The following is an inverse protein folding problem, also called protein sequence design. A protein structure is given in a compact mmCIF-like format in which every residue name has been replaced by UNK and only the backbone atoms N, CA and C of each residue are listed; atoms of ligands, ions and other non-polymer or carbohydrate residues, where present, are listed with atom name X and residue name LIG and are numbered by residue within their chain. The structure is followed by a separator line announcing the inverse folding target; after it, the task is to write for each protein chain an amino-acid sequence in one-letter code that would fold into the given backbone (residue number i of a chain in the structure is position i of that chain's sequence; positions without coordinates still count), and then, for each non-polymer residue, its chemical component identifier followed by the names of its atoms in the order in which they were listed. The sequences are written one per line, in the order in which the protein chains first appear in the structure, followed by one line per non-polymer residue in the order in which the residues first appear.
data_IF_987923046311
#
_entry.id   IF_987923046311
#
_cell.length_a   1.000
_cell.length_b   1.000
_cell.length_c   1.000
_cell.angle_alpha   90.00
_cell.angle_beta   90.00
_cell.angle_gamma   90.00
#
_symmetry.space_group_name_H-M   'P 1'
#
loop_
_entity.id
_entity.type
_entity.pdbx_description
1 polymer ?
#
# COMPACT_ATOMS: atom_id res chain seq x y z
N UNK A 1 0.51 -26.79 -14.03
CA UNK A 1 1.31 -25.26 -13.69
C UNK A 1 2.15 -25.88 -13.13
N UNK A 2 3.15 -25.98 -13.16
CA UNK A 2 4.69 -26.50 -12.70
C UNK A 2 5.41 -25.55 -11.43
N UNK A 3 4.97 -24.58 -11.05
CA UNK A 3 5.01 -23.81 -10.29
C UNK A 3 4.14 -23.87 -8.73
N UNK A 4 4.63 -23.07 -7.69
CA UNK A 4 3.67 -22.68 -6.85
C UNK A 4 4.28 -21.04 -6.82
N UNK A 5 2.83 -20.01 -6.26
CA UNK A 5 3.18 -18.77 -5.19
C UNK A 5 2.79 -18.99 -3.32
N UNK A 6 3.64 -18.89 -3.10
CA UNK A 6 3.33 -19.26 -1.49
C UNK A 6 3.69 -17.93 -0.83
N UNK A 7 3.05 -17.73 0.01
CA UNK A 7 3.24 -15.98 0.68
C UNK A 7 2.98 -16.87 2.57
N UNK A 8 3.27 -16.27 3.42
CA UNK A 8 3.26 -15.86 4.83
C UNK A 8 2.92 -14.26 5.07
N UNK A 9 1.28 -14.12 5.58
CA UNK A 9 0.82 -12.56 5.74
C UNK A 9 1.04 -12.60 7.72
N UNK A 10 1.55 -11.66 7.75
CA UNK A 10 1.75 -11.24 9.09
C UNK A 10 0.91 -9.59 9.35
N UNK A 11 -0.43 -9.87 10.77
CA UNK A 11 -0.98 -8.94 10.54
C UNK A 11 0.55 -7.77 11.97
N UNK A 12 1.13 -7.58 11.08
CA UNK A 12 2.48 -6.67 11.69
C UNK A 12 2.58 -4.96 10.39
N UNK A 13 2.95 -4.27 10.78
CA UNK A 13 2.99 -2.85 9.96
C UNK A 13 3.14 -1.67 10.84
N UNK A 14 3.36 -0.59 9.83
CA UNK A 14 3.77 0.67 10.37
C UNK A 14 2.14 1.03 11.69
N UNK A 15 1.45 0.85 10.99
CA UNK A 15 -0.34 1.26 12.19
C UNK A 15 0.38 0.36 13.64
N UNK A 16 0.80 0.05 13.73
CA UNK A 16 0.44 -1.18 14.85
C UNK A 16 2.03 -0.75 15.65
N UNK A 17 2.88 0.07 15.16
CA UNK A 17 4.15 0.81 15.51
C UNK A 17 3.77 2.07 16.67
N UNK A 18 4.46 1.91 17.42
CA UNK A 18 4.38 3.60 18.76
C UNK A 18 5.32 4.81 18.35
N UNK A 19 5.12 5.33 18.24
CA UNK A 19 5.89 6.48 17.72
C UNK A 19 7.56 6.41 17.66
N UNK A 20 7.82 6.16 18.94
CA UNK A 20 9.20 5.82 19.49
C UNK A 20 9.74 4.25 18.08
N UNK A 21 9.15 3.90 17.59
CA UNK A 21 9.48 2.62 16.97
C UNK A 21 8.71 2.61 15.66
N UNK A 22 8.68 3.77 15.26
CA UNK A 22 8.86 4.09 13.32
C UNK A 22 9.11 3.34 12.70
N UNK A 23 9.09 2.49 11.52
CA UNK A 23 10.08 2.17 11.22
C UNK A 23 10.42 0.75 11.12
N UNK A 24 9.95 -0.13 12.62
CA UNK A 24 10.24 -1.23 12.95
C UNK A 24 10.20 -2.27 12.11
N UNK A 25 8.85 -2.73 11.77
CA UNK A 25 7.72 -3.45 10.86
C UNK A 25 9.17 -3.41 9.59
N UNK A 26 9.56 -2.58 9.15
CA UNK A 26 10.29 -2.35 7.95
C UNK A 26 11.23 -2.64 7.79
N UNK A 27 12.41 -2.48 9.32
CA UNK A 27 13.44 -2.82 9.60
C UNK A 27 13.37 -4.39 9.71
N UNK A 28 12.49 -5.06 10.53
CA UNK A 28 12.30 -6.27 10.92
C UNK A 28 12.04 -7.35 9.39
N UNK A 29 11.13 -6.42 8.57
CA UNK A 29 11.32 -7.32 6.95
C UNK A 29 12.54 -7.46 6.11
N UNK A 30 13.79 -6.46 6.11
CA UNK A 30 15.36 -6.13 6.28
C UNK A 30 15.96 -7.96 7.12
N UNK A 31 15.54 -7.84 8.17
CA UNK A 31 16.69 -8.12 9.45
C UNK A 31 15.81 -9.81 9.19
N UNK A 32 14.98 -10.40 8.49
CA UNK A 32 14.48 -11.68 8.55
C UNK A 32 15.52 -12.82 7.54
N UNK A 33 16.17 -11.76 6.53
CA UNK A 33 16.95 -12.19 5.63
C UNK A 33 18.33 -12.09 6.12
N UNK A 34 18.90 -12.03 6.63
CA UNK A 34 20.40 -11.69 7.54
C UNK A 34 20.66 -13.20 8.34
N UNK A 35 19.36 -14.10 8.96
CA UNK A 35 19.72 -15.40 9.12
C UNK A 35 18.68 -15.35 10.10
N UNK A 36 18.58 -17.65 10.35
CA UNK A 36 17.88 -17.73 11.61
C UNK A 36 18.74 -18.72 12.44
N UNK A 37 17.86 -18.99 13.17
CA UNK A 37 18.44 -20.69 14.10
C UNK A 37 18.68 -21.91 13.31
N UNK A 38 18.38 -21.73 12.28
CA UNK A 38 18.99 -22.94 11.35
C UNK A 38 19.36 -22.63 10.01
N UNK A 39 19.64 -21.29 9.24
CA UNK A 39 20.14 -20.98 7.62
C UNK A 39 20.41 -19.92 8.29
N UNK A 40 21.75 -19.57 7.65
CA UNK A 40 22.18 -18.25 7.46
C UNK A 40 21.86 -17.59 5.91
N UNK A 41 22.29 -16.20 6.42
CA UNK A 41 21.54 -15.46 5.19
C UNK A 41 22.40 -15.58 3.92
N UNK A 42 23.70 -16.55 3.82
CA UNK A 42 23.83 -17.64 2.80
C UNK A 42 23.18 -18.22 2.19
N UNK A 43 22.83 -18.93 3.16
CA UNK A 43 21.93 -20.47 3.07
C UNK A 43 20.75 -20.04 2.22
N UNK A 44 19.68 -18.84 3.15
CA UNK A 44 18.64 -18.44 2.45
C UNK A 44 19.08 -18.09 0.72
N UNK A 45 19.85 -17.43 0.63
CA UNK A 45 20.04 -16.54 -0.96
C UNK A 45 20.54 -18.07 -1.87
N UNK A 46 21.51 -18.85 -1.26
CA UNK A 46 22.05 -20.26 -2.50
C UNK A 46 20.47 -20.74 -2.20
N UNK A 47 19.56 -20.90 -1.43
CA UNK A 47 18.71 -22.24 -1.57
C UNK A 47 17.77 -21.44 -2.32
N UNK A 48 17.20 -20.52 -2.45
CA UNK A 48 16.19 -19.81 -3.63
C UNK A 48 17.01 -19.92 -5.27
N UNK A 49 18.47 -19.84 -5.10
CA UNK A 49 18.84 -19.46 -6.33
C UNK A 49 18.81 -20.89 -7.08
N UNK A 50 19.56 -21.60 -6.10
CA UNK A 50 19.37 -23.43 -6.60
C UNK A 50 18.25 -23.46 -7.05
N UNK A 51 16.47 -23.08 -6.50
CA UNK A 51 15.50 -23.34 -6.41
C UNK A 51 15.08 -22.57 -8.02
N UNK A 52 15.95 -21.86 -8.85
CA UNK A 52 15.90 -21.21 -9.63
C UNK A 52 14.36 -20.18 -8.95
N UNK A 53 13.99 -19.81 -7.65
CA UNK A 53 12.94 -19.32 -7.22
C UNK A 53 13.24 -17.27 -7.17
N UNK A 54 12.13 -17.18 -6.92
CA UNK A 54 11.99 -15.69 -6.41
C UNK A 54 11.45 -15.42 -4.66
N UNK A 55 12.30 -15.24 -3.87
CA UNK A 55 12.08 -14.64 -2.51
C UNK A 55 12.00 -13.27 -2.03
N UNK A 56 10.82 -12.76 -1.86
CA UNK A 56 10.84 -10.85 -1.47
C UNK A 56 10.18 -11.23 0.16
N UNK A 57 10.16 -10.09 0.54
CA UNK A 57 9.49 -9.66 1.77
C UNK A 57 8.45 -7.88 1.59
N UNK A 58 7.41 -7.34 1.65
CA UNK A 58 6.87 -6.13 1.55
C UNK A 58 6.11 -5.95 3.30
N UNK A 59 6.71 -4.88 3.45
CA UNK A 59 5.78 -4.10 4.47
C UNK A 59 5.16 -3.30 3.97
N UNK A 60 3.46 -2.84 4.65
CA UNK A 60 2.37 -2.23 4.51
C UNK A 60 1.91 -1.71 5.90
N UNK A 61 1.20 -0.66 5.69
CA UNK A 61 0.55 -0.04 7.08
C UNK A 61 -0.42 -0.77 8.03
N UNK A 62 -0.74 -2.05 7.63
CA UNK A 62 -1.30 -2.86 8.42
C UNK A 62 -0.47 -4.52 8.34
N UNK A 63 0.11 -4.89 7.45
CA UNK A 63 0.63 -6.27 7.50
C UNK A 63 2.00 -6.19 7.10
N UNK A 64 2.75 -7.33 6.70
CA UNK A 64 4.54 -7.56 6.72
C UNK A 64 3.82 -9.17 5.42
N UNK A 65 4.36 -8.85 4.60
CA UNK A 65 3.81 -10.26 3.66
C UNK A 65 5.82 -10.92 3.14
N UNK A 66 5.73 -12.20 3.94
CA UNK A 66 7.10 -12.82 2.75
C UNK A 66 6.45 -13.72 2.07
N UNK A 67 7.18 -13.64 0.75
CA UNK A 67 6.55 -14.57 -0.27
C UNK A 67 7.44 -14.90 -1.57
N UNK A 68 7.22 -16.21 -1.76
CA UNK A 68 8.02 -16.90 -2.48
C UNK A 68 7.43 -17.69 -4.11
N UNK A 69 8.46 -17.79 -5.04
CA UNK A 69 7.74 -17.98 -6.57
C UNK A 69 8.90 -19.18 -6.67
N UNK A 70 7.90 -20.63 -6.92
CA UNK A 70 9.31 -21.76 -7.44
C UNK A 70 8.77 -22.66 -7.47
N UNK A 71 9.49 -23.94 -7.93
CA UNK A 71 9.17 -25.49 -8.56
C UNK A 71 8.19 -25.80 -7.43
N UNK A 72 7.56 -26.38 -7.76
CA UNK A 72 6.04 -27.41 -6.96
C UNK A 72 7.28 -28.46 -6.13
N UNK A 73 8.11 -29.28 -6.36
CA UNK A 73 8.78 -29.86 -6.16
C UNK A 73 9.67 -29.56 -5.02
N UNK A 74 9.89 -28.14 -4.87
CA UNK A 74 10.48 -27.49 -3.62
C UNK A 74 9.91 -26.88 -2.82
N UNK A 75 8.13 -27.45 -2.61
CA UNK A 75 7.86 -26.63 -1.49
C UNK A 75 8.09 -26.80 -0.25
N UNK A 76 8.47 -28.19 0.31
CA UNK A 76 8.78 -28.73 1.69
C UNK A 76 10.32 -27.73 1.77
N UNK A 77 11.24 -27.58 1.13
CA UNK A 77 12.32 -26.88 1.33
C UNK A 77 12.35 -25.09 0.86
N UNK A 78 11.40 -24.86 0.84
CA UNK A 78 11.13 -23.13 0.32
C UNK A 78 10.18 -23.26 1.62
N UNK A 79 9.33 -24.07 2.17
CA UNK A 79 8.27 -23.67 3.27
C UNK A 79 9.25 -23.71 4.24
N UNK A 80 9.90 -24.64 4.62
CA UNK A 80 10.79 -24.73 5.82
C UNK A 80 11.62 -23.50 6.27
N UNK A 81 12.23 -22.89 5.31
CA UNK A 81 13.40 -21.77 5.14
C UNK A 81 11.69 -20.29 5.50
N UNK A 82 11.17 -20.62 4.94
CA UNK A 82 10.04 -19.22 5.09
C UNK A 82 9.40 -19.55 6.72
N UNK A 83 9.39 -20.69 6.61
CA UNK A 83 9.04 -20.56 8.19
C UNK A 83 9.74 -19.99 9.31
N UNK A 84 10.97 -20.87 9.11
CA UNK A 84 12.12 -20.08 10.05
C UNK A 84 12.36 -18.67 9.62
N UNK A 85 12.40 -17.83 9.06
CA UNK A 85 12.76 -16.42 8.60
C UNK A 85 12.07 -16.01 9.33
N UNK A 86 10.81 -16.33 9.55
CA UNK A 86 9.41 -15.70 10.23
C UNK A 86 9.35 -15.72 11.92
N UNK A 87 9.66 -16.92 11.93
CA UNK A 87 9.57 -17.76 13.17
C UNK A 87 10.83 -17.31 14.34
N UNK A 88 12.18 -17.39 13.79
CA UNK A 88 13.32 -17.84 14.51
C UNK A 88 14.52 -16.73 13.72
N UNK A 89 13.79 -15.50 12.96
CA UNK A 89 15.38 -14.56 13.30
C UNK A 89 15.91 -14.56 13.90
N UNK A 90 17.50 -14.42 13.73
CA UNK A 90 18.14 -14.09 14.75
C UNK A 90 18.68 -12.69 14.99
N UNK A 91 18.02 -11.65 14.10
CA UNK A 91 18.47 -10.37 13.77
C UNK A 91 19.81 -9.99 14.04
N UNK A 92 20.67 -10.62 13.49
CA UNK A 92 22.23 -10.67 13.46
C UNK A 92 22.70 -9.64 12.26
N UNK A 93 23.62 -9.27 12.86
CA UNK A 93 23.95 -8.12 11.79
C UNK A 93 23.12 -6.72 12.09
N UNK A 94 22.37 -6.50 12.70
CA UNK A 94 21.64 -5.10 13.09
C UNK A 94 22.02 -3.92 13.05
N UNK A 95 23.39 -3.61 13.36
CA UNK A 95 23.76 -2.16 13.22
C UNK A 95 24.18 -2.29 11.67
N UNK A 96 24.60 -3.19 11.01
CA UNK A 96 24.97 -3.15 9.94
C UNK A 96 23.74 -2.76 8.70
N UNK A 97 22.56 -3.75 9.11
CA UNK A 97 21.31 -3.82 8.14
C UNK A 97 20.72 -2.08 8.46
N UNK A 98 20.99 -1.72 9.75
CA UNK A 98 19.99 -0.26 10.58
C UNK A 98 21.02 0.75 9.11
N UNK A 99 21.88 0.93 8.95
CA UNK A 99 22.89 1.90 8.09
C UNK A 99 22.85 1.75 6.95
N UNK A 100 22.46 0.30 6.05
CA UNK A 100 21.47 0.13 4.54
C UNK A 100 19.85 0.88 4.76
N UNK A 101 19.20 0.42 5.77
CA UNK A 101 18.05 1.28 6.04
C UNK A 101 17.87 2.26 6.17
N UNK A 102 18.85 3.10 6.83
CA UNK A 102 18.84 4.69 6.71
C UNK A 102 19.91 5.45 5.53
N UNK A 103 20.37 4.65 4.93
CA UNK A 103 20.18 5.27 3.22
C UNK A 103 19.16 4.72 2.38
N UNK A 104 18.32 3.39 2.36
CA UNK A 104 17.01 3.71 1.90
C UNK A 104 16.27 5.13 2.08
N UNK A 105 16.30 5.04 3.91
CA UNK A 105 15.22 6.42 3.94
C UNK A 105 16.21 7.44 3.25
N UNK A 106 17.07 7.82 3.22
CA UNK A 106 17.88 8.80 2.73
C UNK A 106 17.61 8.85 1.31
N UNK A 107 17.85 7.87 0.76
CA UNK A 107 16.79 7.76 -0.80
C UNK A 107 15.55 7.78 -1.10
N UNK A 108 14.80 7.76 0.04
CA UNK A 108 13.25 7.75 -0.37
C UNK A 108 12.82 9.18 0.29
N UNK A 109 13.46 10.28 0.83
CA UNK A 109 13.23 11.31 1.58
C UNK A 109 13.86 12.55 0.17
N UNK A 110 15.09 11.95 -0.55
CA UNK A 110 15.69 12.43 -1.89
C UNK A 110 14.42 12.39 -2.95
N UNK A 111 13.23 11.31 -3.35
CA UNK A 111 12.52 11.16 -4.02
C UNK A 111 11.10 12.17 -3.76
N UNK A 112 11.08 13.42 -4.24
CA UNK A 112 10.01 14.32 -3.91
C UNK A 112 8.67 13.56 -4.85
N UNK A 113 8.37 12.29 -5.28
CA UNK A 113 7.72 11.98 -6.44
C UNK A 113 6.92 10.61 -5.20
N UNK A 114 8.14 10.37 -4.44
CA UNK A 114 7.61 9.48 -3.61
C UNK A 114 7.34 9.79 -1.86
N UNK A 115 7.75 10.66 -1.68
CA UNK A 115 7.74 11.25 -0.06
C UNK A 115 6.76 11.93 -0.29
N UNK A 116 5.98 12.47 -1.43
CA UNK A 116 4.46 13.07 -1.41
C UNK A 116 3.56 12.97 -1.41
N UNK A 117 3.25 11.09 -1.24
CA UNK A 117 2.63 10.64 -0.78
C UNK A 117 2.14 10.17 0.97
N UNK A 118 3.32 10.37 1.49
CA UNK A 118 3.41 10.18 3.04
C UNK A 118 3.10 11.40 3.81
N UNK A 119 3.11 12.63 2.66
CA UNK A 119 3.21 14.08 3.23
C UNK A 119 1.50 14.33 3.17
N UNK A 120 0.83 13.66 2.26
CA UNK A 120 -0.55 13.45 2.35
C UNK A 120 -1.55 12.86 2.87
N UNK A 121 0.06 11.36 3.55
CA UNK A 121 -1.02 10.56 4.36
C UNK A 121 -0.90 10.77 6.09
N UNK A 122 -0.01 12.17 6.05
CA UNK A 122 0.13 12.85 6.91
C UNK A 122 -1.13 14.00 7.65
N UNK A 123 -1.28 14.54 6.23
CA UNK A 123 -2.17 15.84 6.10
C UNK A 123 -3.39 15.21 6.34
N UNK A 124 -4.06 13.80 5.80
CA UNK A 124 -4.87 13.27 5.65
C UNK A 124 -5.56 13.08 6.60
N UNK A 125 -4.42 11.90 7.58
CA UNK A 125 -4.89 10.84 9.07
C UNK A 125 -3.67 11.47 9.91
N UNK A 126 -3.73 13.07 9.94
CA UNK A 126 -3.56 13.40 10.96
C UNK A 126 -3.79 13.26 12.46
N UNK A 127 -2.92 12.89 13.84
CA UNK A 127 -3.04 12.31 15.10
C UNK A 127 -3.02 10.98 14.59
N UNK A 128 -3.64 9.88 13.35
CA UNK A 128 -3.98 8.56 13.40
C UNK A 128 -2.97 7.75 13.32
N UNK A 129 -2.93 6.27 13.11
CA UNK A 129 -1.62 5.42 13.06
C UNK A 129 -1.42 5.35 11.94
N UNK A 130 -2.52 5.60 10.77
CA UNK A 130 -2.33 5.43 9.26
C UNK A 130 -1.30 6.19 8.59
N UNK A 131 -1.29 7.89 9.64
CA UNK A 131 -0.47 8.95 9.27
C UNK A 131 1.24 8.41 8.77
N UNK A 132 1.56 7.55 9.91
CA UNK A 132 2.61 6.79 9.88
C UNK A 132 3.38 6.35 8.09
N UNK A 133 4.61 6.59 8.12
CA UNK A 133 5.49 6.35 7.02
C UNK A 133 6.12 5.09 6.90
N UNK A 134 5.49 3.92 6.20
CA UNK A 134 5.84 2.25 6.55
C UNK A 134 7.59 2.75 6.63
N UNK A 135 8.33 3.42 5.57
CA UNK A 135 9.92 3.37 6.13
C UNK A 135 10.25 3.70 7.15
N UNK A 136 9.43 4.20 8.44
CA UNK A 136 9.54 5.14 9.42
C UNK A 136 10.13 6.50 9.16
N UNK A 137 11.67 6.44 9.99
CA UNK A 137 12.58 7.51 10.54
C UNK A 137 13.54 7.49 11.02
N UNK A 138 14.41 8.08 10.52
CA UNK A 138 15.69 8.04 10.87
C UNK A 138 16.01 8.15 12.26
N UNK A 139 15.25 9.10 13.39
CA UNK A 139 15.69 8.88 14.49
C UNK A 139 15.16 7.82 15.31
N UNK A 140 14.06 7.41 14.81
CA UNK A 140 13.30 5.79 15.70
C UNK A 140 14.47 5.21 15.13
N UNK A 141 14.92 4.93 14.38
CA UNK A 141 15.56 3.60 13.60
C UNK A 141 17.22 3.14 14.34
N UNK A 142 17.32 4.42 14.26
CA UNK A 142 19.33 4.78 15.31
C UNK A 142 18.80 4.56 16.83
N UNK A 143 17.54 4.48 17.58
CA UNK A 143 17.17 4.36 18.97
C UNK A 143 16.61 2.60 18.67
N UNK A 144 15.73 2.05 17.76
CA UNK A 144 15.94 0.39 18.08
C UNK A 144 16.79 -0.07 18.02
N UNK A 145 17.40 -0.69 19.32
CA UNK A 145 18.44 -1.74 19.43
C UNK A 145 17.59 -3.37 19.20
N UNK A 146 18.51 -4.27 19.62
CA UNK A 146 18.19 -5.63 19.25
C UNK A 146 17.04 -6.30 20.43
N UNK A 147 16.90 -5.62 21.69
CA UNK A 147 15.62 -5.56 22.36
C UNK A 147 14.45 -5.32 21.96
N UNK A 148 14.33 -4.18 21.66
CA UNK A 148 13.39 -3.75 21.08
C UNK A 148 12.49 -4.16 19.79
N UNK A 149 13.75 -4.51 18.58
CA UNK A 149 13.26 -5.51 17.55
C UNK A 149 12.66 -6.69 18.21
N UNK A 150 13.30 -7.56 18.44
CA UNK A 150 12.74 -8.63 19.21
C UNK A 150 11.90 -8.69 20.23
N UNK A 151 11.71 -7.86 20.72
CA UNK A 151 10.41 -7.58 21.48
C UNK A 151 9.04 -7.47 20.70
N UNK A 152 9.28 -6.72 19.85
CA UNK A 152 8.37 -6.42 18.51
C UNK A 152 8.29 -7.37 17.97
N UNK A 153 8.79 -8.04 17.74
CA UNK A 153 8.92 -9.31 17.01
C UNK A 153 7.84 -10.41 17.99
N UNK A 154 8.43 -10.59 18.93
CA UNK A 154 7.56 -11.76 19.62
C UNK A 154 6.15 -11.26 20.19
N UNK A 155 5.87 -10.07 19.82
CA UNK A 155 4.47 -9.45 20.37
C UNK A 155 3.29 -9.69 18.92
N UNK A 156 3.96 -9.20 17.70
CA UNK A 156 3.10 -9.21 16.67
C UNK A 156 3.23 -10.79 15.43
N UNK A 157 4.87 -11.18 15.87
CA UNK A 157 4.77 -12.31 14.99
C UNK A 157 4.37 -13.97 15.49
N UNK A 158 3.06 -13.66 15.85
CA UNK A 158 2.57 -14.80 16.97
C UNK A 158 1.64 -15.65 15.73
N UNK A 159 1.24 -16.94 15.97
CA UNK A 159 0.56 -17.76 15.18
C UNK A 159 -1.13 -17.05 14.61
N UNK A 160 -1.56 -16.68 15.94
CA UNK A 160 -3.24 -15.91 15.54
C UNK A 160 -2.85 -14.99 14.18
N UNK A 161 -1.41 -14.45 14.28
CA UNK A 161 -1.38 -13.32 13.45
C UNK A 161 -0.98 -13.43 11.91
N UNK A 162 -1.18 -14.96 11.30
CA UNK A 162 0.01 -15.80 10.33
C UNK A 162 -1.20 -15.67 9.69
N UNK A 163 -1.39 -16.08 8.45
CA UNK A 163 -2.14 -16.59 7.12
C UNK A 163 -1.34 -17.22 6.21
N UNK A 164 -1.33 -17.99 5.77
CA UNK A 164 -0.30 -19.15 4.80
C UNK A 164 -1.29 -18.66 3.74
N UNK A 165 -0.90 -18.47 2.45
CA UNK A 165 -1.67 -18.39 1.43
C UNK A 165 -0.67 -19.25 0.29
N UNK A 166 -0.85 -20.40 -0.34
CA UNK A 166 -0.30 -20.43 -1.66
C UNK A 166 -1.47 -20.70 -3.11
N UNK A 167 -0.79 -20.84 -3.97
CA UNK A 167 -1.68 -21.00 -5.40
C UNK A 167 -0.22 -21.50 -6.20
N UNK A 168 -0.65 -22.75 -6.99
CA UNK A 168 0.05 -23.27 -8.00
C UNK A 168 -0.62 -24.65 -7.85
N UNK A 169 0.58 -25.39 -8.27
CA UNK A 169 0.61 -27.04 -7.90
C UNK A 169 1.08 -27.51 -6.92
N UNK A 170 -0.36 -27.15 -5.70
CA UNK A 170 -0.42 -27.28 -4.28
C UNK A 170 -1.30 -28.53 -3.83
N UNK A 171 -0.50 -29.24 -2.57
CA UNK A 171 -1.85 -30.18 -2.09
C UNK A 171 -2.06 -29.30 -0.92
N UNK A 172 -3.61 -28.75 -0.39
CA UNK A 172 -3.89 -28.34 0.81
C UNK A 172 -3.61 -29.38 2.33
N UNK A 173 -3.40 -30.40 2.67
CA UNK A 173 -3.12 -31.14 3.24
C UNK A 173 -1.67 -31.13 3.64
N UNK A 174 -0.85 -31.23 2.52
CA UNK A 174 1.00 -31.12 2.44
C UNK A 174 0.87 -29.80 3.12
N UNK A 175 -0.08 -28.67 2.52
CA UNK A 175 0.43 -27.40 3.22
C UNK A 175 -0.21 -27.27 4.60
N UNK A 176 -1.21 -28.11 5.00
CA UNK A 176 -1.32 -27.60 6.66
C UNK A 176 -0.69 -28.61 7.10
N UNK A 177 0.15 -29.87 6.43
CA UNK A 177 0.95 -30.64 7.50
C UNK A 177 2.42 -29.87 7.61
N UNK A 178 2.74 -29.50 6.51
CA UNK A 178 4.19 -28.34 6.77
C UNK A 178 3.45 -26.99 7.47
N UNK A 179 2.78 -26.56 7.64
CA UNK A 179 1.82 -25.52 8.87
C UNK A 179 2.30 -26.13 10.32
N UNK A 180 1.72 -27.26 10.33
CA UNK A 180 1.78 -27.94 12.00
C UNK A 180 3.17 -28.13 12.23
N UNK A 181 3.82 -28.60 11.48
CA UNK A 181 5.68 -29.46 11.65
C UNK A 181 6.09 -28.03 12.21
N UNK A 182 6.24 -26.82 11.16
CA UNK A 182 6.87 -25.86 11.05
C UNK A 182 6.88 -24.84 12.23
N UNK A 183 5.40 -24.48 12.05
CA UNK A 183 4.68 -23.39 13.42
C UNK A 183 4.57 -23.91 14.98
N UNK A 184 4.57 -25.73 14.58
CA UNK A 184 3.91 -25.96 15.69
C UNK A 184 1.93 -26.04 15.79
N UNK A 185 1.87 -27.40 16.64
CA UNK A 185 0.70 -27.63 16.67
C UNK A 185 0.23 -26.77 17.96
N UNK A 186 -0.68 -26.43 17.75
CA UNK A 186 -1.51 -25.51 18.99
C UNK A 186 -0.60 -25.41 20.12
N UNK A 187 -0.79 -24.42 20.82
CA UNK A 187 -0.59 -23.94 22.43
C UNK A 187 -1.33 -22.82 22.85
N UNK A 188 -1.20 -22.44 24.48
CA UNK A 188 -1.58 -20.64 24.54
C UNK A 188 -0.99 -20.24 23.82
N UNK A 189 -1.68 -19.44 22.93
CA UNK A 189 -1.06 -18.76 21.71
C UNK A 189 -1.71 -17.16 22.51
N UNK A 190 -0.59 -16.26 22.48
CA UNK A 190 -0.93 -14.56 22.53
C UNK A 190 -1.53 -13.93 21.48
N UNK A 191 -2.89 -13.26 21.88
CA UNK A 191 -3.46 -12.73 21.02
C UNK A 191 -2.33 -11.33 20.40
N UNK A 192 -1.93 -11.10 19.14
CA UNK A 192 -1.19 -10.19 18.75
C UNK A 192 -1.97 -9.14 19.34
N UNK A 193 -1.73 -7.53 19.57
CA UNK A 193 -1.77 -6.11 19.71
C UNK A 193 -3.05 -6.12 18.48
N UNK A 194 -4.19 -6.17 19.42
CA UNK A 194 -5.10 -5.29 18.45
C UNK A 194 -4.98 -3.82 17.82
N UNK A 195 -4.84 -3.38 16.50
CA UNK A 195 -4.72 -2.15 16.17
C UNK A 195 -5.60 -1.09 16.79
N UNK A 196 -5.52 -0.01 17.12
CA UNK A 196 -6.48 0.93 17.50
C UNK A 196 -7.35 1.59 16.23
N UNK A 197 -8.33 1.39 16.81
CA UNK A 197 -9.25 1.51 15.01
C UNK A 197 -9.93 2.78 15.83
N UNK A 198 -10.05 3.66 15.05
CA UNK A 198 -10.71 4.93 15.15
C UNK A 198 -11.00 5.52 14.24
N UNK A 199 -11.69 6.50 14.34
CA UNK A 199 -12.46 6.84 13.29
C UNK A 199 -11.63 8.53 12.65
N UNK A 200 -10.72 8.45 11.68
CA UNK A 200 -10.06 9.62 11.53
C UNK A 200 -10.74 11.06 11.40
N UNK A 201 -9.85 12.32 11.90
CA UNK A 201 -10.90 13.73 11.82
C UNK A 201 -10.37 14.03 10.08
N UNK A 202 -11.68 14.13 9.85
CA UNK A 202 -11.19 15.28 8.88
C UNK A 202 -10.28 16.64 9.07
N UNK A 203 -9.10 16.52 8.22
CA UNK A 203 -8.49 17.74 8.05
C UNK A 203 -8.67 18.66 6.47
N UNK A 204 -8.60 19.66 6.58
CA UNK A 204 -8.43 20.36 5.15
C UNK A 204 -6.99 21.37 5.39
N UNK A 205 -6.25 21.11 4.72
CA UNK A 205 -5.06 21.60 5.06
C UNK A 205 -4.18 22.31 3.50
N UNK A 206 -3.89 22.94 3.31
CA UNK A 206 -2.74 23.21 2.28
C UNK A 206 -1.36 23.00 3.10
N UNK A 207 -0.61 22.13 2.47
CA UNK A 207 0.80 22.40 3.34
C UNK A 207 1.90 21.84 2.44
N UNK A 208 3.04 22.58 2.43
CA UNK A 208 4.08 23.12 1.34
C UNK A 208 5.49 22.64 1.91
N UNK A 209 5.76 21.38 1.35
CA UNK A 209 7.47 21.34 1.80
C UNK A 209 8.47 21.79 0.49
N UNK A 210 9.64 22.88 1.37
CA UNK A 210 10.35 23.26 0.53
C UNK A 210 11.62 22.37 0.15
N UNK A 211 11.99 22.46 -1.30
CA UNK A 211 12.75 21.24 -1.58
C UNK A 211 13.40 22.04 -2.68
N UNK A 212 14.62 21.67 -3.12
CA UNK A 212 15.29 22.06 -4.33
C UNK A 212 14.79 20.93 -5.23
N UNK A 213 13.87 21.33 -6.38
CA UNK A 213 13.26 20.19 -7.53
C UNK A 213 13.41 20.67 -8.37
N UNK A 214 13.44 20.16 -9.54
CA UNK A 214 13.37 20.64 -11.01
C UNK A 214 11.46 20.50 -11.22
N UNK A 215 10.94 19.97 -10.23
CA UNK A 215 9.08 19.49 -10.58
C UNK A 215 8.64 19.83 -9.48
N UNK A 216 7.42 20.56 -9.41
CA UNK A 216 6.55 20.49 -7.82
C UNK A 216 5.90 19.19 -8.23
N UNK A 217 5.70 18.58 -6.93
CA UNK A 217 4.60 17.23 -6.94
C UNK A 217 3.71 17.40 -5.80
N UNK A 218 2.86 17.57 -6.50
CA UNK A 218 1.57 17.87 -5.56
C UNK A 218 0.48 16.87 -5.19
N UNK A 219 -0.02 16.34 -4.34
CA UNK A 219 -1.13 16.03 -4.06
C UNK A 219 -2.43 16.36 -3.75
N UNK A 220 -3.58 16.32 -4.07
CA UNK A 220 -5.00 16.22 -3.36
C UNK A 220 -5.70 15.01 -2.67
N UNK A 221 -5.66 15.17 -1.45
CA UNK A 221 -6.40 13.79 -1.13
C UNK A 221 -7.49 14.09 0.24
N UNK A 222 -8.14 13.22 0.34
CA UNK A 222 -9.24 13.10 1.14
C UNK A 222 -9.63 11.70 1.86
N UNK A 223 -10.61 11.69 2.95
CA UNK A 223 -11.04 10.48 3.45
C UNK A 223 -11.52 9.36 2.17
N UNK A 224 -11.32 7.97 2.28
CA UNK A 224 -12.29 6.91 1.32
C UNK A 224 -12.47 6.20 2.12
N UNK A 225 -14.02 5.53 1.47
CA UNK A 225 -14.37 3.95 2.48
C UNK A 225 -13.43 3.06 2.96
N UNK A 226 -14.08 2.50 4.13
CA UNK A 226 -13.37 1.30 4.78
C UNK A 226 -12.96 -0.12 3.54
N UNK A 227 -11.98 -0.66 4.09
CA UNK A 227 -12.04 -2.19 2.77
C UNK A 227 -13.09 -2.57 2.75
N UNK A 228 -13.76 -3.00 3.61
CA UNK A 228 -14.88 -3.98 3.91
C UNK A 228 -16.19 -3.04 2.95
N UNK A 229 -16.40 -2.02 2.92
CA UNK A 229 -17.51 -1.16 2.12
C UNK A 229 -17.61 -1.66 1.12
N UNK A 230 -19.15 -1.92 0.69
CA UNK A 230 -19.60 -2.54 -0.74
C UNK A 230 -19.10 -1.18 -1.58
N UNK A 231 -19.35 -0.01 -1.38
CA UNK A 231 -18.87 0.83 -1.94
C UNK A 231 -17.50 0.88 -2.98
N UNK A 232 -16.85 0.68 -2.45
CA UNK A 232 -15.56 0.04 -2.94
C UNK A 232 -15.08 -0.12 -4.15
N UNK A 233 -16.16 -0.32 -4.93
CA UNK A 233 -16.79 -1.53 -6.28
C UNK A 233 -16.67 -0.19 -7.44
N UNK A 234 -17.92 1.22 -6.76
CA UNK A 234 -18.16 1.95 -7.12
C UNK A 234 -17.11 3.15 -7.30
N UNK A 235 -16.00 3.05 -5.88
CA UNK A 235 -15.27 3.94 -5.76
C UNK A 235 -14.19 3.51 -7.27
N UNK A 236 -13.89 2.05 -7.28
CA UNK A 236 -12.74 1.89 -8.18
C UNK A 236 -12.81 2.30 -9.62
N UNK A 237 -14.52 2.18 -9.85
CA UNK A 237 -14.98 2.85 -11.34
C UNK A 237 -15.26 3.58 -11.52
N UNK A 238 -15.15 5.05 -10.63
CA UNK A 238 -14.83 6.47 -10.22
C UNK A 238 -13.62 6.44 -10.57
N UNK A 239 -12.71 5.97 -9.70
CA UNK A 239 -11.13 5.71 -9.88
C UNK A 239 -10.70 5.72 -11.50
N UNK A 240 -10.85 4.67 -11.80
CA UNK A 240 -10.53 4.70 -13.26
C UNK A 240 -11.11 5.31 -14.60
N UNK A 241 -11.99 6.08 -13.82
CA UNK A 241 -12.81 7.00 -15.09
C UNK A 241 -11.67 8.27 -14.80
N UNK A 242 -11.44 8.49 -13.70
CA UNK A 242 -10.91 10.23 -13.29
C UNK A 242 -9.46 9.80 -13.02
N UNK A 243 -8.55 9.33 -13.06
CA UNK A 243 -7.25 9.45 -13.47
C UNK A 243 -6.71 7.98 -13.27
N UNK A 244 -7.31 6.57 -12.75
CA UNK A 244 -6.24 5.56 -13.18
C UNK A 244 -6.73 4.76 -14.57
N UNK A 245 -6.48 5.54 -15.44
CA UNK A 245 -6.16 4.77 -17.11
C UNK A 245 -5.22 6.06 -18.67
N UNK A 246 -4.96 5.32 -19.07
CA UNK A 246 -4.89 7.20 -20.17
C UNK A 246 -6.07 7.17 -20.48
N UNK A 247 -6.98 6.85 -21.21
CA UNK A 247 -8.42 7.35 -21.18
C UNK A 247 -9.06 8.31 -20.33
N UNK A 248 -8.88 8.20 -19.12
CA UNK A 248 -8.98 9.07 -17.82
C UNK A 248 -9.34 10.69 -17.85
N UNK A 249 -10.08 11.43 -17.70
CA UNK A 249 -10.21 12.62 -17.57
C UNK A 249 -9.28 13.31 -17.28
N UNK A 250 -8.00 12.94 -16.47
CA UNK A 250 -7.00 13.17 -15.40
C UNK A 250 -5.73 13.39 -16.58
N UNK A 251 -5.61 12.04 -17.32
CA UNK A 251 -4.55 11.72 -18.26
C UNK A 251 -4.84 12.68 -19.55
N UNK A 252 -6.46 12.83 -19.88
CA UNK A 252 -6.63 13.24 -21.05
C UNK A 252 -6.11 14.73 -21.46
N UNK A 253 -6.45 15.32 -20.03
CA UNK A 253 -6.90 16.54 -20.31
C UNK A 253 -5.69 17.67 -20.07
N UNK A 254 -5.18 16.81 -18.73
CA UNK A 254 -4.08 17.14 -18.41
C UNK A 254 -2.62 17.00 -18.87
N UNK A 255 -1.71 15.99 -19.46
CA UNK A 255 -1.05 15.60 -19.91
C UNK A 255 -1.33 15.30 -21.84
N UNK A 256 -2.04 14.47 -22.06
CA UNK A 256 -2.87 13.93 -23.77
C UNK A 256 -3.03 15.72 -24.32
N UNK A 257 -3.88 16.28 -23.69
CA UNK A 257 -4.11 17.60 -24.84
C UNK A 257 -3.38 18.94 -24.41
N UNK A 258 -2.48 19.14 -23.33
CA UNK A 258 -2.07 20.38 -23.03
C UNK A 258 -0.56 20.26 -22.82
N UNK A 259 -0.51 19.03 -22.46
CA UNK A 259 1.38 18.46 -21.74
C UNK A 259 1.59 19.25 -20.65
N UNK A 260 0.96 19.70 -19.87
CA UNK A 260 1.19 20.41 -18.49
C UNK A 260 2.05 19.18 -17.29
N UNK A 261 1.62 18.08 -17.57
CA UNK A 261 2.56 17.03 -16.74
C UNK A 261 2.92 15.91 -17.52
N UNK A 262 3.65 15.03 -17.14
CA UNK A 262 4.11 13.50 -17.73
C UNK A 262 3.52 12.73 -16.27
N UNK A 263 3.35 13.07 -15.26
CA UNK A 263 3.17 11.99 -14.41
C UNK A 263 1.84 12.52 -13.62
N UNK A 264 0.60 11.96 -13.91
CA UNK A 264 -1.15 12.45 -13.06
C UNK A 264 -1.73 11.34 -13.26
N UNK A 265 -2.45 11.23 -12.07
CA UNK A 265 -3.29 9.68 -11.63
C UNK A 265 -3.99 9.82 -10.78
N UNK A 266 -5.03 9.25 -10.30
CA UNK A 266 -5.70 9.36 -8.76
C UNK A 266 -5.42 8.00 -8.71
N UNK A 267 -5.62 7.53 -7.20
CA UNK A 267 -5.63 5.91 -6.50
C UNK A 267 -5.87 6.31 -5.14
N UNK A 268 -6.18 5.14 -5.12
CA UNK A 268 -7.27 4.91 -3.46
C UNK A 268 -6.31 3.60 -2.72
N UNK A 269 -6.11 3.94 -1.24
CA UNK A 269 -5.70 2.85 -0.43
C UNK A 269 -7.16 2.98 0.80
N UNK A 270 -7.24 1.63 0.88
CA UNK A 270 -8.20 1.28 1.68
C UNK A 270 -7.92 0.11 3.07
N UNK A 271 -8.13 0.94 4.15
CA UNK A 271 -7.46 0.27 4.99
C UNK A 271 -9.01 -0.25 6.24
N UNK A 272 -8.95 -1.28 7.25
CA UNK A 272 -9.59 -1.29 8.09
C UNK A 272 -10.79 -0.82 8.48
N UNK A 273 -10.61 0.60 8.88
CA UNK A 273 -11.41 1.69 9.30
C UNK A 273 -12.15 2.43 8.43
N UNK A 274 -11.41 2.85 7.42
CA UNK A 274 -11.22 4.16 6.80
C UNK A 274 -10.37 3.83 5.49
N UNK A 275 -10.43 4.86 4.30
CA UNK A 275 -9.70 4.39 3.05
C UNK A 275 -8.87 6.20 2.85
N UNK A 276 -8.42 6.39 2.06
CA UNK A 276 -7.78 7.76 1.19
C UNK A 276 -7.82 7.70 -0.24
N UNK A 277 -8.72 9.00 -0.71
CA UNK A 277 -8.74 8.95 -1.96
C UNK A 277 -7.51 10.07 -2.75
N UNK A 278 -6.90 10.28 -3.45
CA UNK A 278 -5.98 10.95 -3.72
C UNK A 278 -5.71 11.43 -5.38
N UNK A 279 -5.10 12.59 -5.82
CA UNK A 279 -5.07 12.99 -6.97
C UNK A 279 -3.36 13.47 -6.98
N UNK A 280 -2.52 12.76 -7.76
CA UNK A 280 -1.46 12.97 -7.76
C UNK A 280 -0.99 13.86 -9.32
N UNK A 281 0.07 14.81 -8.83
CA UNK A 281 0.78 15.17 -10.39
C UNK A 281 2.38 15.77 -9.68
N UNK A 282 3.12 15.76 -11.18
CA UNK A 282 3.98 16.14 -11.34
C UNK A 282 4.19 17.18 -12.65
N UNK A 283 4.56 18.41 -11.88
CA UNK A 283 4.51 19.64 -13.15
C UNK A 283 5.70 20.46 -12.80
N UNK A 284 6.25 20.85 -13.99
CA UNK A 284 6.83 22.14 -14.16
C UNK A 284 6.54 23.30 -13.54
N UNK A 285 6.92 24.06 -13.10
CA UNK A 285 6.58 25.45 -12.23
C UNK A 285 5.71 26.37 -13.10
N UNK A 286 5.83 26.61 -14.57
CA UNK A 286 5.28 27.54 -15.60
C UNK A 286 3.80 26.88 -15.96
N UNK A 287 3.72 25.50 -15.30
CA UNK A 287 2.90 25.10 -15.78
C UNK A 287 1.70 24.43 -14.88
N UNK A 288 2.23 24.91 -13.49
CA UNK A 288 1.50 24.07 -12.16
C UNK A 288 0.32 24.49 -12.07
N UNK A 289 -0.14 26.17 -11.81
CA UNK A 289 -0.59 26.58 -11.60
C UNK A 289 -2.36 25.99 -12.74
N UNK A 290 -1.85 26.14 -14.28
CA UNK A 290 -3.29 25.65 -15.05
C UNK A 290 -3.27 24.12 -14.72
N UNK A 291 -2.31 23.62 -14.49
CA UNK A 291 -2.74 22.37 -14.22
C UNK A 291 -3.77 21.94 -12.77
N UNK A 292 -3.61 22.08 -11.92
CA UNK A 292 -4.30 22.62 -10.79
C UNK A 292 -5.12 22.81 -10.82
N UNK A 293 -5.91 24.19 -11.67
CA UNK A 293 -7.04 24.16 -12.05
C UNK A 293 -7.83 23.49 -12.99
N UNK A 294 -6.69 23.00 -13.60
CA UNK A 294 -7.65 21.92 -14.32
C UNK A 294 -8.38 20.44 -13.73
N UNK A 295 -7.41 20.35 -12.54
CA UNK A 295 -7.82 18.91 -11.97
C UNK A 295 -8.93 19.53 -11.22
N UNK A 296 -8.86 20.75 -10.51
CA UNK A 296 -10.10 21.23 -9.48
C UNK A 296 -11.33 20.78 -10.39
N UNK A 297 -11.36 21.69 -11.54
CA UNK A 297 -12.65 21.53 -12.56
C UNK A 297 -12.81 20.41 -12.81
N UNK A 298 -12.04 19.24 -12.98
CA UNK A 298 -12.14 18.03 -13.22
C UNK A 298 -12.69 17.02 -12.44
N UNK A 299 -12.13 17.34 -11.02
CA UNK A 299 -12.85 16.94 -9.74
C UNK A 299 -14.44 17.47 -9.43
N UNK A 300 -14.16 18.76 -9.71
CA UNK A 300 -15.70 19.34 -9.62
C UNK A 300 -16.68 18.83 -10.67
N UNK A 301 -16.27 18.50 -12.04
CA UNK A 301 -17.20 17.66 -13.12
C UNK A 301 -17.45 16.67 -12.96
N UNK A 302 -16.65 15.87 -12.17
CA UNK A 302 -17.06 14.64 -11.86
C UNK A 302 -18.10 13.87 -10.80
N UNK A 303 -18.51 15.19 -9.53
CA UNK A 303 -19.23 15.20 -9.36
C UNK A 303 -20.57 15.67 -9.38
N UNK A 304 -20.93 16.86 -10.80
CA UNK A 304 -22.07 17.04 -11.19
C UNK A 304 -22.36 16.83 -12.57
N UNK A 305 -21.21 15.89 -13.43
CA UNK A 305 -21.55 15.56 -14.36
C UNK A 305 -20.69 14.25 -15.08
N UNK A 306 -20.71 13.26 -14.60
CA UNK A 306 -20.11 12.04 -14.71
C UNK A 306 -21.01 11.34 -15.69
N UNK A 307 -20.71 11.34 -16.97
CA UNK A 307 -21.45 10.63 -18.25
C UNK A 307 -21.55 9.23 -17.72
N UNK A 308 -22.75 8.17 -18.00
CA UNK A 308 -22.85 6.85 -18.25
C UNK A 308 -21.41 6.15 -19.02
N UNK A 309 -21.26 6.86 -20.07
CA UNK A 309 -20.07 6.44 -21.30
C UNK A 309 -19.17 6.05 -20.65
N UNK A 310 -18.42 7.25 -19.63
CA UNK A 310 -16.87 7.17 -18.74
C UNK A 310 -17.15 6.08 -17.86
N UNK A 311 -18.11 6.08 -17.11
CA UNK A 311 -18.30 4.39 -16.26
C UNK A 311 -18.27 3.19 -16.82
N UNK A 312 -18.87 3.08 -17.91
CA UNK A 312 -19.22 1.90 -19.06
C UNK A 312 -17.61 1.64 -19.59
N UNK A 313 -17.04 2.83 -19.91
CA UNK A 313 -15.58 2.32 -20.32
C UNK A 313 -14.54 2.26 -18.99
N UNK A 314 -14.61 2.90 -18.08
CA UNK A 314 -13.99 2.13 -16.43
C UNK A 314 -14.41 0.79 -16.05
N UNK A 315 -15.42 0.46 -16.28
CA UNK A 315 -16.08 -1.01 -15.89
C UNK A 315 -15.52 -1.81 -16.89
N UNK A 316 -15.35 -1.97 -18.10
CA UNK A 316 -14.58 -2.23 -18.99
C UNK A 316 -13.15 -2.53 -19.03
N UNK A 317 -12.77 -1.52 -19.06
CA UNK A 317 -11.18 -1.48 -18.18
C UNK A 317 -10.80 -2.10 -16.85
N UNK A 318 -11.19 -1.89 -16.02
CA UNK A 318 -11.40 -3.06 -14.21
C UNK A 318 -11.72 -4.27 -15.06
N UNK A 319 -12.62 -4.37 -15.69
CA UNK A 319 -12.52 -6.60 -16.01
C UNK A 319 -11.76 -6.35 -16.47
N UNK A 320 -11.37 -6.08 -17.19
CA UNK A 320 -10.21 -6.39 -17.97
C UNK A 320 -8.36 -6.92 -17.53
N UNK A 321 -8.42 -5.09 -16.58
CA UNK A 321 -7.22 -5.86 -15.40
C UNK A 321 -7.57 -6.86 -14.40
N UNK A 322 -8.58 -7.00 -13.93
CA UNK A 322 -9.03 -8.14 -12.84
C UNK A 322 -8.72 -9.40 -13.73
N UNK A 323 -9.44 -9.42 -15.16
CA UNK A 323 -8.79 -11.08 -15.54
C UNK A 323 -7.27 -11.38 -15.78
N UNK A 324 -6.86 -10.20 -16.03
CA UNK A 324 -5.09 -10.19 -17.09
C UNK A 324 -4.11 -10.15 -15.61
N UNK A 325 -4.81 -9.82 -14.20
CA UNK A 325 -4.36 -9.89 -13.21
C UNK A 325 -4.54 -11.15 -12.04
N UNK A 326 -5.38 -11.86 -12.54
CA UNK A 326 -5.60 -13.11 -11.98
C UNK A 326 -5.17 -14.39 -12.84
N UNK A 327 -3.99 -13.90 -13.97
CA UNK A 327 -3.87 -15.08 -14.59
C UNK A 327 -2.32 -15.24 -13.94
N UNK A 328 -1.76 -14.46 -13.40
CA UNK A 328 -0.90 -14.67 -12.10
C UNK A 328 -1.24 -15.55 -11.20
N UNK A 329 -0.48 -16.69 -10.56
CA UNK A 329 -0.35 -17.12 -9.59
C UNK A 329 -0.06 -16.67 -8.17
N UNK A 330 1.14 -15.39 -8.69
CA UNK A 330 1.52 -14.64 -7.54
C UNK A 330 0.32 -13.33 -7.11
N UNK A 331 -0.39 -12.57 -7.76
CA UNK A 331 -1.74 -12.16 -7.92
C UNK A 331 -2.94 -12.24 -7.04
N UNK A 332 -3.06 -13.90 -7.07
CA UNK A 332 -3.88 -14.75 -6.68
C UNK A 332 -3.84 -14.89 -5.53
N UNK A 333 -2.77 -15.48 -5.25
CA UNK A 333 -1.93 -15.69 -3.95
C UNK A 333 -1.86 -14.30 -2.75
N UNK A 334 -1.33 -12.92 -3.63
CA UNK A 334 -1.20 -12.03 -2.73
C UNK A 334 -3.19 -11.86 -2.41
N UNK A 335 -4.31 -11.91 -3.26
CA UNK A 335 -5.92 -11.83 -2.74
C UNK A 335 -5.95 -12.50 -1.80
N UNK A 336 -5.67 -13.49 -1.76
CA UNK A 336 -6.42 -14.72 -0.62
C UNK A 336 -5.48 -14.56 0.59
N UNK A 337 -4.10 -14.14 0.67
CA UNK A 337 -3.72 -13.67 1.88
C UNK A 337 -4.33 -12.83 2.67
N UNK A 338 -4.35 -11.36 1.85
CA UNK A 338 -4.69 -10.64 1.96
C UNK A 338 -6.43 -11.06 2.79
N UNK A 339 -6.80 -10.88 1.81
CA UNK A 339 -8.60 -11.10 2.32
C UNK A 339 -8.32 -12.06 3.24
N UNK A 340 -7.92 -13.11 3.65
CA UNK A 340 -8.20 -13.73 4.98
C UNK A 340 -7.53 -13.00 6.20
N UNK A 341 -6.25 -12.47 5.82
CA UNK A 341 -5.25 -11.68 6.86
C UNK A 341 -6.71 -10.13 7.36
N UNK A 342 -7.48 -9.68 6.59
CA UNK A 342 -7.94 -8.34 6.93
C UNK A 342 -9.50 -9.02 6.88
N UNK A 343 -9.58 -10.02 6.94
CA UNK A 343 -11.30 -10.33 7.37
C UNK A 343 -12.06 -9.65 6.25
N UNK A 344 -11.87 -9.80 5.00
CA UNK A 344 -12.60 -9.50 3.73
C UNK A 344 -13.10 -11.11 2.91
N UNK A 345 -13.94 -10.75 2.61
CA UNK A 345 -14.85 -11.95 1.78
C UNK A 345 -13.87 -12.14 0.54
N UNK A 346 -13.85 -13.22 0.36
CA UNK A 346 -13.04 -14.00 -0.78
C UNK A 346 -13.81 -14.00 -1.82
N UNK A 347 -13.52 -13.24 -2.35
CA UNK A 347 -14.52 -13.23 -3.51
C UNK A 347 -13.67 -13.91 -5.20
N UNK A 348 -14.27 -14.73 -5.75
CA UNK A 348 -13.92 -15.89 -7.32
C UNK A 348 -14.10 -14.21 -7.98
N UNK A 349 -12.90 -14.85 -9.03
CA UNK A 349 -12.89 -13.59 -10.61
C UNK A 349 -14.30 -13.24 -10.70
N UNK A 350 -15.42 -14.68 -11.06
CA UNK A 350 -16.40 -14.20 -11.69
C UNK A 350 -17.47 -12.98 -11.06
N UNK A 351 -17.50 -13.75 -9.70
CA UNK A 351 -18.31 -12.50 -8.24
C UNK A 351 -17.65 -11.65 -8.30
N UNK A 352 -16.40 -10.60 -8.82
CA UNK A 352 -15.43 -9.41 -8.90
C UNK A 352 -15.94 -9.04 -9.75
N UNK A 353 -16.09 -9.70 -11.10
CA UNK A 353 -16.35 -9.27 -12.40
C UNK A 353 -18.12 -8.70 -12.08
N UNK A 354 -18.47 -9.49 -11.71
CA UNK A 354 -20.24 -9.14 -11.63
C UNK A 354 -20.44 -8.38 -10.28
N UNK A 355 -19.55 -7.88 -9.46
CA UNK A 355 -19.37 -6.68 -8.85
C UNK A 355 -19.24 -5.24 -9.80
N UNK A 356 -18.49 -5.23 -10.00
CA UNK A 356 -17.90 -4.46 -10.96
C UNK A 356 -19.02 -3.76 -12.28
N UNK A 357 -19.33 -5.29 -12.85
CA UNK A 357 -20.64 -4.87 -13.89
C UNK A 357 -21.54 -4.18 -13.81
N UNK A 358 -22.01 -4.77 -11.89
CA UNK A 358 -23.33 -4.41 -11.12
C UNK A 358 -23.17 -2.66 -10.56
N UNK A 359 -22.41 -2.24 -10.75
CA UNK A 359 -22.24 -0.48 -10.86
C UNK A 359 -22.79 0.55 -11.13
N UNK A 360 -23.64 1.04 -11.32
CA UNK A 360 -24.69 1.97 -11.66
C UNK A 360 -24.49 3.03 -11.70
N UNK A 361 -24.67 4.10 -12.85
CA UNK A 361 -24.19 5.60 -12.77
C UNK A 361 -24.94 5.93 -11.19
N UNK A 362 -26.13 5.96 -10.85
CA UNK A 362 -26.21 6.31 -9.68
C UNK A 362 -25.19 6.05 -8.73
N UNK A 363 -24.89 4.79 -8.34
CA UNK A 363 -24.17 4.54 -7.40
C UNK A 363 -22.20 5.33 -7.64
N UNK A 364 -21.97 5.36 -8.90
CA UNK A 364 -20.40 6.27 -9.40
C UNK A 364 -20.88 7.31 -9.02
N UNK A 365 -22.17 8.00 -9.44
CA UNK A 365 -21.91 9.51 -8.80
C UNK A 365 -22.68 9.67 -7.80
N UNK A 366 -23.05 8.67 -6.67
CA UNK A 366 -23.19 9.37 -5.15
C UNK A 366 -21.83 8.97 -4.89
N UNK A 367 -21.15 8.19 -5.02
CA UNK A 367 -19.37 8.10 -4.48
C UNK A 367 -18.71 8.75 -4.80
N UNK A 368 -18.62 9.90 -6.09
CA UNK A 368 -18.33 10.61 -6.47
C UNK A 368 -18.53 11.94 -5.84
N UNK A 369 -19.27 12.27 -5.27
CA UNK A 369 -20.31 13.27 -4.75
C UNK A 369 -19.32 12.52 -3.52
N UNK A 370 -19.38 11.61 -2.60
CA UNK A 370 -18.85 11.86 -1.36
C UNK A 370 -17.87 11.50 -1.43
N UNK A 371 -16.47 11.26 -1.98
CA UNK A 371 -15.32 11.11 -1.93
C UNK A 371 -14.72 12.22 -2.46
N UNK A 372 -14.90 12.44 -3.96
CA UNK A 372 -14.25 13.62 -4.30
C UNK A 372 -14.50 15.05 -4.35
N UNK A 373 -15.26 15.06 -3.34
CA UNK A 373 -15.60 16.61 -2.67
C UNK A 373 -14.00 17.49 -2.08
N UNK A 374 -13.86 18.26 -2.97
CA UNK A 374 -12.59 18.78 -2.80
C UNK A 374 -12.62 19.73 -1.54
N UNK A 375 -13.56 19.80 -1.01
CA UNK A 375 -14.09 20.72 0.16
C UNK A 375 -13.61 19.70 1.60
N UNK A 376 -13.38 19.15 1.54
CA UNK A 376 -12.98 17.58 2.05
C UNK A 376 -11.31 17.75 2.42
N UNK A 377 -10.49 17.66 1.44
CA UNK A 377 -9.62 17.21 1.45
C UNK A 377 -8.31 18.22 1.20
N UNK A 378 -7.47 17.52 1.60
CA UNK A 378 -6.29 18.21 1.68
C UNK A 378 -5.45 18.08 0.90
N UNK A 379 -4.54 19.15 0.49
CA UNK A 379 -3.57 19.42 -0.47
C UNK A 379 -2.45 19.42 -0.19
N UNK A 380 -1.26 18.98 -0.53
CA UNK A 380 0.13 19.15 0.14
C UNK A 380 0.48 19.02 -1.33
N UNK A 381 2.09 19.70 -1.38
CA UNK A 381 2.82 20.17 -2.23
C UNK A 381 4.51 19.93 -1.80
N UNK A 382 5.66 19.40 -2.53
CA UNK A 382 6.80 19.34 -2.60
C UNK A 382 7.36 20.14 -3.81
N UNK A 383 8.25 21.11 -2.99
CA UNK A 383 8.67 22.12 -4.66
C UNK A 383 9.87 23.38 -3.63
N UNK A 384 10.61 23.66 -4.66
CA UNK A 384 11.73 25.00 -4.44
C UNK A 384 11.02 26.38 -3.92
N UNK A 385 9.69 26.73 -4.06
CA UNK A 385 9.15 28.05 -3.94
C UNK A 385 7.67 27.62 -3.85
N UNK A 386 7.06 28.08 -2.60
CA UNK A 386 5.54 28.17 -2.39
C UNK A 386 4.88 28.92 -3.19
N UNK A 387 5.09 29.87 -3.71
CA UNK A 387 4.51 30.90 -4.66
C UNK A 387 2.73 30.04 -5.29
N UNK A 388 3.82 29.79 -6.31
CA UNK A 388 3.02 29.01 -7.17
C UNK A 388 1.53 27.83 -6.87
N UNK A 389 2.61 27.15 -5.87
CA UNK A 389 1.27 26.23 -5.15
C UNK A 389 0.44 27.37 -4.03
N UNK A 390 0.89 27.95 -3.24
CA UNK A 390 -0.46 29.12 -2.88
C UNK A 390 -1.75 29.62 -3.59
N UNK A 391 -0.62 30.00 -4.45
CA UNK A 391 -1.84 31.03 -5.63
C UNK A 391 -2.87 29.65 -6.01
N UNK A 392 -2.31 28.61 -6.35
CA UNK A 392 -3.21 27.80 -7.19
C UNK A 392 -4.61 26.79 -6.28
N UNK A 393 -3.94 27.31 -4.67
CA UNK A 393 -4.94 27.04 -3.73
C UNK A 393 -5.34 27.70 -2.74
N UNK A 394 -5.50 28.88 -3.16
CA UNK A 394 -6.02 30.23 -2.82
C UNK A 394 -7.62 29.61 -2.40
N UNK A 395 -7.74 29.54 -1.21
CA UNK A 395 -9.62 29.77 -1.09
C UNK A 395 -10.06 28.13 -0.65
N UNK A 396 -8.86 26.87 -1.27
CA UNK A 396 -9.38 25.78 -0.97
C UNK A 396 -8.75 25.35 0.24
N UNK A 397 -7.92 25.81 0.91
CA UNK A 397 -8.08 25.38 2.45
C UNK A 397 -7.25 25.90 3.26
N UNK A 398 -7.36 25.95 4.89
CA UNK A 398 -6.69 26.15 5.70
C UNK A 398 -4.83 26.28 5.13
N UNK A 399 -4.53 27.39 5.56
CA UNK A 399 -2.58 27.15 5.30
C UNK A 399 -2.36 26.37 6.72
N UNK A 400 -1.71 25.26 6.71
CA UNK A 400 -1.00 25.11 8.27
C UNK A 400 0.37 26.04 8.17
N UNK A 401 0.31 26.46 9.58
CA UNK A 401 1.39 27.64 10.35
C UNK A 401 2.83 26.92 10.16
#
# INVERSE_FOLDING_TARGET
MRSIALGFWIGAGSRYEEPAQAGVSHFIEHLIFKGTEHYSAWDIARIFDEMGGELNAATSKEYTVVHARFLDEQLDQAFSVMADMVQRPLFADIDSEREVVLEEVAMYEDSPADLIHDVLAQAVFDGHALARAVIGNAEALRRDDKQAVEAYHEAHYVKPAIVIAAVGNVDHARLCELAERHLGAGGAVKAPPAPRLATPVVHHVARFTAKETEQYNVCFGGLGPARDDPRRFALSVVDAALGGSSSSRLFQEVREKRGLAYSIYSYSSLYAETGMVAVYVGSRKEALEEALGIIRDELDRSITDLPEQEVERAKAHLKGQLVLGMESPHARMHQLGRSVLTSVEILSLDEMLAKVEAVTLEQAQAVAREFYDLSTWSAVCIGPDPEPFRSATEGFAREDA
#
